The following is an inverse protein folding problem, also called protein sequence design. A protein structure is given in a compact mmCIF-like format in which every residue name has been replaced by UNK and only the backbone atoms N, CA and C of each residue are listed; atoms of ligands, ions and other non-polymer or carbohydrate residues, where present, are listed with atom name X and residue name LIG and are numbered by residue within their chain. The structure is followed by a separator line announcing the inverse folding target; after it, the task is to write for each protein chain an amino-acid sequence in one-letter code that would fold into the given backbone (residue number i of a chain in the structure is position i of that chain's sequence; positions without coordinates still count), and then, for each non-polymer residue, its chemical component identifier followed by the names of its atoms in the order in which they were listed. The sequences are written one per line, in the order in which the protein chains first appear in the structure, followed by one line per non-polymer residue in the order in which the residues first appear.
data_IF_710576716670
#
_entry.id   IF_710576716670
#
_cell.length_a   1.000
_cell.length_b   1.000
_cell.length_c   1.000
_cell.angle_alpha   90.00
_cell.angle_beta   90.00
_cell.angle_gamma   90.00
#
_symmetry.space_group_name_H-M   'P 1'
#
loop_
_entity.id
_entity.type
_entity.pdbx_description
1 polymer ?
#
# COMPACT_ATOMS: atom_id res chain seq x y z
N UNK A 1 -1.64 -62.71 33.08
CA UNK A 1 -1.76 -61.48 33.38
C UNK A 1 -0.81 -61.22 31.87
N UNK A 2 -1.62 -60.81 30.35
CA UNK A 2 -1.24 -59.88 29.43
C UNK A 2 -2.28 -59.04 28.59
N UNK A 3 -3.26 -58.93 29.05
CA UNK A 3 -4.55 -58.48 28.60
C UNK A 3 -4.50 -57.10 28.73
N UNK A 4 -4.12 -56.67 30.15
CA UNK A 4 -3.90 -54.96 30.92
C UNK A 4 -3.20 -53.76 29.66
N UNK A 5 -1.91 -54.41 29.33
CA UNK A 5 -1.15 -53.62 28.85
C UNK A 5 -1.29 -53.15 27.60
N UNK A 6 -2.31 -54.06 26.26
CA UNK A 6 -2.74 -53.75 25.16
C UNK A 6 -3.91 -52.59 25.14
N UNK A 7 -4.66 -52.39 26.66
CA UNK A 7 -5.85 -51.50 26.57
C UNK A 7 -5.11 -50.10 26.91
N UNK A 8 -4.07 -49.90 27.74
CA UNK A 8 -3.13 -48.61 28.12
C UNK A 8 -2.00 -48.32 26.71
N UNK A 9 -1.57 -48.96 26.41
CA UNK A 9 -0.77 -48.80 24.59
C UNK A 9 -1.90 -47.89 23.91
N UNK A 10 -3.56 -48.42 23.91
CA UNK A 10 -4.40 -48.17 22.73
C UNK A 10 -4.49 -46.78 22.92
N UNK A 11 -5.35 -46.75 24.48
CA UNK A 11 -5.62 -44.86 24.76
C UNK A 11 -4.28 -44.15 24.60
N UNK A 12 -3.09 -44.33 24.67
CA UNK A 12 -2.07 -43.37 24.68
C UNK A 12 -1.78 -43.17 23.39
N UNK A 13 -2.11 -43.75 21.92
CA UNK A 13 -1.74 -43.60 20.74
C UNK A 13 -3.50 -42.92 20.36
N UNK A 14 -4.19 -42.80 20.96
CA UNK A 14 -5.31 -42.09 20.82
C UNK A 14 -5.76 -41.07 21.37
N UNK A 15 -4.90 -40.65 22.32
CA UNK A 15 -4.83 -39.32 22.96
C UNK A 15 -3.43 -38.45 22.14
N UNK A 16 -2.59 -38.69 21.53
CA UNK A 16 -1.53 -38.54 20.18
C UNK A 16 -1.87 -38.06 19.05
N UNK A 17 -3.18 -38.83 18.68
CA UNK A 17 -4.51 -38.48 17.55
C UNK A 17 -5.40 -37.26 18.00
N UNK A 18 -5.33 -36.88 19.42
CA UNK A 18 -6.35 -35.92 19.58
C UNK A 18 -5.31 -34.54 19.98
N UNK A 19 -4.27 -34.67 20.46
CA UNK A 19 -2.68 -33.55 20.54
C UNK A 19 -2.58 -32.89 19.75
N UNK A 20 -2.80 -33.59 17.90
CA UNK A 20 -2.30 -33.32 16.62
C UNK A 20 -3.61 -32.50 16.11
N UNK A 21 -4.36 -32.16 16.25
CA UNK A 21 -5.42 -31.65 15.41
C UNK A 21 -5.95 -30.08 16.03
N UNK A 22 -5.79 -29.10 16.77
CA UNK A 22 -5.93 -28.19 17.46
C UNK A 22 -4.68 -27.08 16.83
N UNK A 23 -4.49 -26.45 15.48
CA UNK A 23 -5.76 -25.85 14.58
C UNK A 23 -5.12 -25.00 13.69
N UNK A 24 -4.36 -25.39 12.70
CA UNK A 24 -4.18 -24.50 11.99
C UNK A 24 -5.92 -24.31 11.19
N UNK A 25 -6.26 -23.29 11.55
CA UNK A 25 -7.50 -22.46 11.26
C UNK A 25 -6.81 -22.43 9.53
N UNK A 26 -7.71 -22.02 8.48
CA UNK A 26 -7.37 -21.45 7.01
C UNK A 26 -6.71 -20.29 7.23
N UNK A 27 -7.10 -19.03 8.43
CA UNK A 27 -6.19 -18.58 9.14
C UNK A 27 -4.58 -18.26 9.03
N UNK A 28 -4.06 -19.60 9.53
CA UNK A 28 -3.08 -19.80 10.03
C UNK A 28 -1.88 -20.36 8.97
N UNK A 29 -2.44 -20.66 7.53
CA UNK A 29 -1.91 -20.71 6.45
C UNK A 29 -1.37 -19.35 5.69
N UNK A 30 -2.15 -18.09 6.05
CA UNK A 30 -1.77 -17.13 5.36
C UNK A 30 -0.57 -16.36 5.88
N UNK A 31 -0.01 -16.83 7.16
CA UNK A 31 1.15 -16.31 7.70
C UNK A 31 2.65 -17.37 7.69
N UNK A 32 2.99 -17.25 6.39
CA UNK A 32 4.30 -17.47 6.00
C UNK A 32 4.61 -16.38 4.79
N UNK A 33 3.69 -15.52 5.04
CA UNK A 33 5.12 -14.19 4.38
C UNK A 33 5.81 -13.74 5.20
N UNK A 34 6.86 -13.99 5.50
CA UNK A 34 7.38 -13.34 6.34
C UNK A 34 7.24 -11.64 6.69
N UNK A 35 6.71 -11.34 7.40
CA UNK A 35 6.23 -10.03 7.78
C UNK A 35 7.69 -9.29 7.78
N UNK A 36 8.27 -8.59 6.97
CA UNK A 36 8.70 -7.62 6.64
C UNK A 36 8.92 -6.80 8.35
N UNK A 37 9.24 -6.77 9.07
CA UNK A 37 9.27 -5.50 10.58
C UNK A 37 9.29 -4.38 9.87
N UNK A 38 8.07 -3.59 10.19
CA UNK A 38 7.53 -1.98 10.11
C UNK A 38 8.87 -1.23 9.93
N UNK A 39 9.75 -1.75 10.66
CA UNK A 39 11.06 -0.85 11.19
C UNK A 39 11.92 -0.72 10.12
N UNK A 40 12.17 -1.46 9.57
CA UNK A 40 12.97 -0.90 8.12
C UNK A 40 12.79 -0.95 6.94
N UNK A 41 11.87 -0.28 7.13
CA UNK A 41 11.06 0.43 5.84
C UNK A 41 11.39 1.92 5.27
N UNK A 42 12.69 2.24 4.92
CA UNK A 42 12.85 3.75 4.64
C UNK A 42 12.78 3.92 2.85
N UNK A 43 11.75 4.03 2.41
CA UNK A 43 11.09 4.90 1.21
C UNK A 43 12.14 6.00 1.34
N UNK A 44 11.69 6.65 -0.32
CA UNK A 44 12.18 7.97 -0.45
C UNK A 44 11.57 8.08 -1.95
N UNK A 45 10.99 9.43 -2.38
CA UNK A 45 10.52 10.25 -3.77
C UNK A 45 11.33 10.39 -3.73
N UNK A 46 11.97 11.18 -5.07
CA UNK A 46 12.25 12.34 -6.18
C UNK A 46 11.21 13.14 -6.31
N UNK A 47 11.24 13.94 -6.00
CA UNK A 47 10.77 15.30 -6.27
C UNK A 47 11.59 16.69 -6.65
N UNK A 48 10.68 16.69 -8.21
CA UNK A 48 11.18 17.93 -8.88
C UNK A 48 10.13 19.21 -9.02
N UNK A 49 10.75 20.39 -9.11
CA UNK A 49 9.81 21.18 -9.26
C UNK A 49 10.05 22.09 -10.62
N UNK A 50 9.00 22.35 -11.43
CA UNK A 50 8.34 22.61 -12.46
C UNK A 50 10.02 23.51 -12.94
N UNK A 51 11.04 23.41 -13.42
CA UNK A 51 11.89 24.52 -14.06
C UNK A 51 12.94 25.34 -12.83
N UNK A 52 12.64 24.11 -11.50
CA UNK A 52 13.11 24.56 -10.27
C UNK A 52 14.38 23.61 -9.87
N UNK A 53 14.21 23.74 -8.36
CA UNK A 53 15.07 22.55 -7.85
C UNK A 53 14.33 21.34 -7.63
N UNK A 54 15.48 20.61 -6.79
CA UNK A 54 15.70 18.81 -6.68
C UNK A 54 15.42 18.88 -4.84
N UNK A 55 14.73 18.44 -4.57
CA UNK A 55 14.40 17.67 -3.28
C UNK A 55 13.99 15.93 -3.34
N UNK A 56 14.07 15.75 -2.39
CA UNK A 56 13.89 14.16 -1.83
C UNK A 56 12.79 13.84 -0.28
N UNK A 57 11.43 13.51 -0.60
CA UNK A 57 10.84 13.41 0.29
C UNK A 57 10.71 11.69 0.90
N UNK A 58 11.08 11.77 2.60
CA UNK A 58 11.43 10.39 2.69
C UNK A 58 10.19 10.37 3.93
N UNK A 59 9.92 8.44 3.96
CA UNK A 59 9.02 8.36 4.93
C UNK A 59 8.91 8.81 6.76
N UNK A 60 10.42 9.87 6.95
CA UNK A 60 10.73 10.37 8.48
C UNK A 60 9.80 11.59 8.16
N UNK A 61 10.09 12.14 7.12
CA UNK A 61 8.89 13.41 7.25
C UNK A 61 7.61 13.16 6.89
N UNK A 62 7.07 11.85 6.31
CA UNK A 62 5.75 11.34 6.68
C UNK A 62 5.60 10.94 7.58
N UNK A 63 6.13 10.64 8.53
CA UNK A 63 5.86 9.96 9.72
C UNK A 63 6.03 11.13 11.15
N UNK A 64 5.67 12.43 10.72
CA UNK A 64 5.55 13.74 11.82
C UNK A 64 4.53 13.98 11.40
N UNK A 65 3.67 13.35 10.22
CA UNK A 65 2.24 13.64 10.11
C UNK A 65 1.14 12.79 10.51
N UNK A 66 0.24 13.47 11.21
CA UNK A 66 -1.40 12.28 11.30
C UNK A 66 -1.56 11.43 10.16
N UNK A 67 -1.82 10.16 9.92
CA UNK A 67 -2.22 9.25 8.82
C UNK A 67 -3.58 9.48 8.55
N UNK A 68 -4.38 10.10 7.36
CA UNK A 68 -5.13 10.38 6.72
C UNK A 68 -5.66 9.02 6.01
N UNK A 69 -7.28 8.56 6.20
CA UNK A 69 -7.63 7.41 5.72
C UNK A 69 -8.88 7.94 4.43
N UNK A 70 -8.46 7.68 3.24
CA UNK A 70 -9.23 7.74 2.71
C UNK A 70 -10.41 5.81 1.93
N UNK A 71 -10.99 6.17 1.47
CA UNK A 71 -11.89 5.16 0.28
C UNK A 71 -11.47 5.41 -1.06
N UNK A 72 -11.01 4.73 -2.10
CA UNK A 72 -10.64 4.90 -3.00
C UNK A 72 -10.77 3.74 -4.13
N UNK A 73 -12.29 3.68 -4.77
CA UNK A 73 -12.55 2.72 -5.50
C UNK A 73 -12.24 2.84 -7.17
N UNK A 74 -11.19 1.57 -7.27
CA UNK A 74 -10.57 1.82 -8.64
C UNK A 74 -11.07 1.33 -9.76
N UNK A 75 -10.87 1.02 -11.07
CA UNK A 75 -10.62 -0.06 -12.11
C UNK A 75 -9.68 -0.79 -12.57
N UNK A 76 -9.18 -1.58 -12.59
CA UNK A 76 -8.20 -2.28 -13.40
C UNK A 76 -8.76 -1.91 -14.45
N UNK A 77 -7.87 -1.52 -15.46
CA UNK A 77 -8.08 -1.81 -16.84
C UNK A 77 -7.72 -3.40 -17.58
N UNK A 78 -8.67 -3.49 -18.56
CA UNK A 78 -8.84 -5.23 -18.90
C UNK A 78 -7.84 -5.36 -19.66
N UNK A 79 -6.80 -6.31 -18.94
CA UNK A 79 -5.89 -6.66 -19.37
C UNK A 79 -6.57 -8.26 -20.15
N UNK A 80 -4.95 -8.51 -21.25
CA UNK A 80 -5.35 -10.24 -21.47
C UNK A 80 -6.02 -10.95 -20.56
N UNK A 81 -5.39 -10.74 -19.79
CA UNK A 81 -6.03 -11.91 -18.28
C UNK A 81 -7.01 -11.55 -17.84
N UNK A 82 -7.43 -10.20 -17.35
CA UNK A 82 -8.81 -9.64 -17.05
C UNK A 82 -10.08 -9.19 -18.32
N UNK A 83 -10.68 -10.07 -18.28
CA UNK A 83 -11.78 -9.90 -19.42
C UNK A 83 -13.15 -9.10 -19.08
N UNK A 84 -13.19 -9.17 -17.67
CA UNK A 84 -14.06 -8.43 -16.84
C UNK A 84 -13.77 -6.85 -16.00
N UNK A 85 -14.03 -5.60 -16.44
CA UNK A 85 -13.07 -4.84 -15.45
C UNK A 85 -13.46 -4.80 -13.91
N UNK A 86 -13.17 -5.42 -12.94
CA UNK A 86 -13.64 -5.68 -11.77
C UNK A 86 -13.58 -3.67 -10.84
N UNK A 87 -14.18 -3.60 -10.22
CA UNK A 87 -14.22 -2.07 -9.60
C UNK A 87 -13.68 -3.31 -8.04
N UNK A 88 -12.84 -2.37 -7.28
CA UNK A 88 -11.87 -3.07 -6.99
C UNK A 88 -12.05 -1.75 -5.59
N UNK A 89 -12.46 -1.74 -4.42
CA UNK A 89 -12.41 -0.90 -3.61
C UNK A 89 -11.57 -0.95 -2.11
N UNK A 90 -10.78 -0.18 -2.16
CA UNK A 90 -9.30 -0.20 -1.03
C UNK A 90 -9.45 1.15 0.14
N UNK A 91 -8.77 0.88 0.82
CA UNK A 91 -8.86 1.66 2.24
C UNK A 91 -7.13 2.08 1.97
N UNK A 92 -6.86 3.45 1.90
CA UNK A 92 -5.95 4.18 1.51
C UNK A 92 -5.13 5.29 2.87
N UNK A 93 -4.19 4.68 3.83
CA UNK A 93 -3.86 5.44 4.66
C UNK A 93 -2.40 6.26 4.44
N UNK A 94 -2.63 7.43 4.78
CA UNK A 94 -1.02 8.61 4.06
C UNK A 94 -1.00 9.51 4.35
N UNK A 95 -0.07 10.14 4.41
CA UNK A 95 -0.36 11.86 4.47
C UNK A 95 -0.81 12.46 3.44
N UNK A 96 -1.55 13.52 3.78
CA UNK A 96 -2.12 14.51 2.24
C UNK A 96 -1.23 15.31 1.79
N UNK A 97 -2.04 14.90 0.35
CA UNK A 97 -0.90 15.66 -0.33
C UNK A 97 -0.51 17.36 -0.48
N UNK A 98 -1.67 17.73 0.69
CA UNK A 98 -1.32 19.42 0.96
C UNK A 98 -0.57 19.22 2.06
N UNK A 99 -0.28 19.04 2.85
CA UNK A 99 0.72 18.48 4.20
C UNK A 99 2.01 18.07 3.48
N UNK A 100 2.27 16.90 2.17
CA UNK A 100 3.04 16.79 2.02
C UNK A 100 3.84 18.13 0.60
N UNK A 101 3.30 18.87 0.54
CA UNK A 101 3.14 20.06 -0.24
C UNK A 101 3.44 21.16 0.13
N UNK A 102 3.34 21.35 2.18
CA UNK A 102 3.61 22.63 2.61
C UNK A 102 5.16 21.66 3.01
N UNK A 103 5.56 20.56 3.31
CA UNK A 103 6.91 19.58 3.71
C UNK A 103 7.81 20.42 2.90
N UNK A 104 7.66 20.37 1.63
CA UNK A 104 8.40 20.95 0.54
C UNK A 104 8.78 22.07 -0.08
N UNK A 105 7.98 22.71 1.12
CA UNK A 105 7.79 24.59 0.73
C UNK A 105 7.19 25.07 -0.34
N UNK A 106 6.09 24.13 -1.12
CA UNK A 106 5.21 24.23 -2.26
C UNK A 106 3.63 24.11 -1.99
N UNK A 107 2.70 24.64 -0.79
CA UNK A 107 1.65 24.63 -0.25
C UNK A 107 0.78 25.25 -1.43
N UNK A 108 0.84 26.04 -2.39
CA UNK A 108 0.00 26.55 -3.16
C UNK A 108 0.11 26.02 -4.51
N UNK A 109 0.16 25.15 -4.91
CA UNK A 109 0.86 24.10 -6.06
C UNK A 109 -0.12 24.14 -6.78
N UNK A 110 -0.67 23.94 -8.14
CA UNK A 110 -1.22 23.87 -9.19
C UNK A 110 -1.31 22.61 -9.94
N UNK A 111 -0.38 22.07 -9.49
CA UNK A 111 -0.89 20.43 -9.97
C UNK A 111 0.51 19.54 -9.86
N UNK A 112 0.49 18.35 -9.84
CA UNK A 112 1.19 17.44 -9.95
C UNK A 112 1.57 16.28 -10.95
N UNK A 113 2.40 16.21 -11.60
CA UNK A 113 3.30 14.95 -12.64
C UNK A 113 3.61 13.97 -11.85
N UNK A 114 3.02 12.76 -11.64
CA UNK A 114 3.56 11.66 -10.66
C UNK A 114 3.96 10.49 -11.91
N UNK A 115 5.74 10.15 -11.77
CA UNK A 115 5.79 8.78 -12.44
C UNK A 115 5.68 7.65 -11.62
N UNK A 116 5.94 6.39 -12.49
CA UNK A 116 5.80 5.17 -11.80
C UNK A 116 6.22 4.36 -12.51
N UNK A 117 6.75 2.95 -11.62
CA UNK A 117 7.46 1.83 -12.15
C UNK A 117 6.92 0.78 -12.86
N UNK A 118 5.31 0.81 -12.89
CA UNK A 118 4.50 -0.48 -12.91
C UNK A 118 4.39 -0.59 -14.86
N UNK A 119 5.47 -1.46 -15.11
CA UNK A 119 5.87 -2.16 -16.42
C UNK A 119 5.28 -1.73 -17.96
N UNK A 120 6.10 -2.16 -18.79
CA UNK A 120 5.80 -1.49 -19.91
C UNK A 120 5.25 -0.77 -20.92
N UNK A 121 4.00 -0.77 -20.74
CA UNK A 121 3.33 -0.21 -21.13
C UNK A 121 2.18 0.79 -20.54
N UNK A 122 2.76 1.27 -19.60
CA UNK A 122 2.39 2.97 -18.88
C UNK A 122 3.13 3.74 -18.67
N UNK A 123 3.83 4.31 -19.82
CA UNK A 123 5.49 5.08 -19.76
C UNK A 123 4.99 5.77 -19.27
N UNK A 124 3.58 6.25 -19.78
CA UNK A 124 2.65 8.14 -19.26
C UNK A 124 2.77 8.77 -17.79
N UNK A 125 3.14 9.50 -17.55
CA UNK A 125 2.84 10.10 -15.69
C UNK A 125 1.51 10.23 -16.03
N UNK A 126 0.65 10.29 -14.50
CA UNK A 126 -0.26 10.87 -14.20
C UNK A 126 -0.04 11.78 -14.07
N UNK A 127 -0.99 13.34 -14.09
CA UNK A 127 -1.55 14.50 -14.36
C UNK A 127 -2.48 14.90 -13.31
N UNK A 128 -2.22 15.57 -12.46
CA UNK A 128 -3.79 15.80 -10.84
C UNK A 128 -3.37 17.49 -11.05
N UNK A 129 -4.47 17.85 -11.21
CA UNK A 129 -4.61 19.82 -11.07
C UNK A 129 -5.00 20.07 -9.73
N UNK A 130 -4.89 21.02 -9.63
CA UNK A 130 -5.00 22.17 -7.76
C UNK A 130 -6.13 21.37 -7.17
N UNK A 131 -7.28 21.08 -7.63
CA UNK A 131 -8.72 20.44 -7.48
C UNK A 131 -8.27 19.49 -6.32
N UNK A 132 -7.64 18.36 -6.84
CA UNK A 132 -7.36 17.32 -6.50
C UNK A 132 -6.00 17.31 -5.40
N UNK A 133 -5.23 17.79 -5.87
CA UNK A 133 -4.09 17.49 -4.87
C UNK A 133 -3.78 19.00 -3.41
N UNK A 134 -4.71 19.47 -3.42
CA UNK A 134 -5.28 20.53 -2.58
C UNK A 134 -6.53 19.87 -1.67
N UNK A 135 -6.97 18.42 -2.29
CA UNK A 135 -8.15 18.30 -0.80
C UNK A 135 -7.59 17.09 -0.33
N UNK A 136 -8.74 17.36 1.22
CA UNK A 136 -8.48 16.43 2.09
C UNK A 136 -8.68 15.06 1.93
N UNK A 137 -9.42 14.25 0.99
CA UNK A 137 -9.30 13.27 0.25
C UNK A 137 -8.22 13.01 -0.67
N UNK A 138 -7.25 13.43 -0.93
CA UNK A 138 -5.47 13.21 -1.81
C UNK A 138 -4.88 12.90 -0.43
N UNK A 139 -4.16 11.47 -0.81
CA UNK A 139 -2.94 10.97 -0.03
C UNK A 139 -1.97 10.46 -1.02
N UNK A 140 -0.22 10.75 -0.01
CA UNK A 140 0.38 9.84 -0.68
C UNK A 140 0.75 8.98 0.59
N UNK A 141 0.08 7.80 -0.16
CA UNK A 141 -0.02 6.34 0.74
C UNK A 141 1.16 5.79 0.86
N UNK A 142 1.22 4.71 2.04
CA UNK A 142 2.04 3.08 1.70
C UNK A 142 1.34 2.22 2.97
N UNK A 143 -0.09 2.70 3.04
CA UNK A 143 -1.17 1.31 4.02
C UNK A 143 -2.21 1.37 2.92
N UNK A 144 -2.09 0.05 2.48
CA UNK A 144 -3.34 -0.10 1.52
C UNK A 144 -4.28 -1.43 2.52
N UNK A 145 -5.48 -1.51 3.12
CA UNK A 145 -6.30 -2.12 3.82
C UNK A 145 -5.82 -2.72 5.00
N UNK A 146 -4.92 -1.76 5.84
CA UNK A 146 -3.96 -2.35 7.04
C UNK A 146 -3.06 -2.67 6.77
N UNK A 147 -2.38 -2.86 5.54
CA UNK A 147 -0.78 -3.96 5.28
C UNK A 147 -0.46 -2.77 4.56
N UNK A 148 1.19 -2.47 5.07
CA UNK A 148 2.08 -1.77 4.35
C UNK A 148 2.10 -2.22 3.30
N UNK A 149 1.94 -1.40 1.72
CA UNK A 149 2.07 -1.16 0.61
C UNK A 149 3.96 -1.79 0.36
N UNK A 150 4.16 -3.22 1.07
CA UNK A 150 5.65 -3.40 1.05
C UNK A 150 5.61 -4.14 0.19
N UNK A 151 6.87 -4.37 -1.05
CA UNK A 151 7.20 -5.26 -1.38
C UNK A 151 8.96 -4.92 -1.48
N UNK A 152 9.32 -5.81 -2.21
CA UNK A 152 11.09 -5.97 -2.03
C UNK A 152 11.83 -4.90 -2.39
N UNK A 153 11.26 -3.63 -3.36
CA UNK A 153 11.92 -2.79 -4.53
C UNK A 153 11.13 -1.18 -4.13
N UNK A 154 11.90 -0.45 -3.55
CA UNK A 154 11.79 1.05 -3.74
C UNK A 154 11.29 2.26 -3.90
N UNK A 155 10.19 1.42 -4.70
CA UNK A 155 8.71 2.45 -4.75
C UNK A 155 8.01 1.40 -4.38
N UNK A 156 6.49 1.84 -3.59
CA UNK A 156 5.94 1.20 -3.36
C UNK A 156 4.72 2.23 -2.41
N UNK A 157 5.29 4.00 -2.73
CA UNK A 157 4.20 4.93 -2.12
C UNK A 157 3.43 4.97 -2.98
N UNK A 158 2.35 4.94 -3.02
CA UNK A 158 0.90 5.23 -4.07
C UNK A 158 -0.11 6.87 -3.88
N UNK A 159 -0.10 7.33 -4.84
CA UNK A 159 -1.18 8.13 -4.64
C UNK A 159 -2.39 8.03 -5.18
N UNK A 160 -3.15 8.38 -4.39
CA UNK A 160 -4.64 7.61 -4.28
C UNK A 160 -5.19 8.64 -3.88
N UNK A 161 -6.44 9.53 -4.36
CA UNK A 161 -7.38 10.74 -4.32
C UNK A 161 -9.28 10.18 -4.73
N UNK A 162 -9.65 10.77 -3.60
CA UNK A 162 -11.19 10.19 -3.85
C UNK A 162 -12.29 11.34 -3.67
N UNK A 163 -12.53 12.41 -4.95
CA UNK A 163 -12.42 13.47 -4.91
C UNK A 163 -14.02 13.63 -6.05
N UNK A 164 -14.94 14.55 -5.68
CA UNK A 164 -16.08 14.83 -7.33
C UNK A 164 -15.89 13.67 -7.87
N UNK A 165 -16.47 12.22 -7.51
CA UNK A 165 -16.46 11.47 -8.59
C UNK A 165 -15.01 10.79 -9.09
N UNK A 166 -13.72 11.62 -9.11
CA UNK A 166 -12.79 10.96 -9.45
C UNK A 166 -11.56 9.89 -8.37
N UNK A 167 -12.34 8.80 -8.86
CA UNK A 167 -11.13 7.60 -7.91
C UNK A 167 -10.00 7.09 -8.60
N UNK A 168 -8.75 8.10 -8.25
CA UNK A 168 -7.54 7.63 -9.09
C UNK A 168 -6.61 6.99 -8.17
N UNK A 169 -5.67 6.00 -8.76
CA UNK A 169 -4.65 5.60 -7.79
C UNK A 169 -3.53 4.88 -9.25
N UNK A 170 -2.61 5.72 -8.76
CA UNK A 170 -1.00 5.39 -8.68
C UNK A 170 -0.01 5.03 -7.55
N UNK A 171 0.68 3.43 -8.15
CA UNK A 171 1.02 3.00 -7.13
C UNK A 171 2.16 3.04 -7.69
N UNK A 172 3.58 2.73 -7.11
CA UNK A 172 5.07 2.38 -7.22
C UNK A 172 5.82 3.95 -7.93
N UNK A 173 5.15 5.04 -7.13
CA UNK A 173 5.69 6.37 -7.55
C UNK A 173 7.35 6.53 -7.15
N UNK A 174 8.21 6.79 -8.51
CA UNK A 174 9.71 6.78 -8.88
C UNK A 174 9.91 8.04 -8.81
N UNK A 175 9.10 9.19 -8.90
CA UNK A 175 9.05 10.33 -8.68
C UNK A 175 7.91 11.35 -8.86
N UNK A 176 8.12 12.32 -8.27
CA UNK A 176 6.72 13.68 -8.62
C UNK A 176 7.65 14.60 -9.09
N UNK A 177 7.03 15.57 -9.79
CA UNK A 177 7.12 16.89 -10.30
C UNK A 177 5.97 17.86 -9.84
N UNK A 178 6.67 18.69 -9.25
CA UNK A 178 5.37 19.87 -8.01
C UNK A 178 5.63 20.64 -9.37
N UNK A 179 4.24 21.00 -10.08
CA UNK A 179 3.95 22.50 -10.59
C UNK A 179 3.52 23.77 -9.95
N UNK A 180 4.01 24.65 -9.23
CA UNK A 180 4.12 26.05 -8.69
C UNK A 180 2.67 26.68 -9.24
#
# INVERSE_FOLDING_TARGET
MKKLYAVILLLAILTALFAGCTGATPDEVLEASTAISVEDVNWTIPVEIDGGESTTYTIAQAKEHELTKIYCSFRYAATESVKDPQVTTAIFEGVKVKDFLADIGYPDAKGLTVYHSHTDYYKVPFEYGEELIQDDQSVIAWIQNKTEIIKNSSTFVAFAAAKGGVNDFCSSITKIIVHP
#
